data_IF_435782192263
#
_entry.id   IF_435782192263
#
_cell.length_a   1.000
_cell.length_b   1.000
_cell.length_c   1.000
_cell.angle_alpha   90.00
_cell.angle_beta   90.00
_cell.angle_gamma   90.00
#
_symmetry.space_group_name_H-M   'P 1'
#
loop_
_entity.id
_entity.type
_entity.pdbx_description
1 polymer ?
#
# COMPACT_ATOMS: atom_id res chain seq x y z
N UNK A 1 -3.30 4.93 -14.87
CA UNK A 1 -3.32 3.56 -14.32
C UNK A 1 -5.07 3.50 -13.79
N UNK A 2 -5.46 3.88 -12.75
CA UNK A 2 -7.25 3.57 -12.77
C UNK A 2 -7.92 4.22 -13.29
N UNK A 3 -7.28 5.37 -13.59
CA UNK A 3 -8.45 6.47 -14.46
C UNK A 3 -8.58 5.80 -15.58
N UNK A 4 -7.45 5.54 -16.35
CA UNK A 4 -7.23 4.55 -17.86
C UNK A 4 -8.35 3.61 -17.88
N UNK A 5 -8.04 2.75 -17.12
CA UNK A 5 -9.30 1.81 -17.02
C UNK A 5 -11.12 2.26 -16.71
N UNK A 6 -11.17 3.22 -15.63
CA UNK A 6 -12.28 4.11 -15.97
C UNK A 6 -13.00 4.80 -16.87
N UNK A 7 -11.79 5.16 -17.72
CA UNK A 7 -12.13 5.83 -19.18
C UNK A 7 -12.52 5.20 -20.08
N UNK A 8 -12.63 3.88 -20.28
CA UNK A 8 -12.97 2.79 -21.06
C UNK A 8 -14.48 1.77 -20.52
N UNK A 9 -14.94 2.19 -19.08
CA UNK A 9 -15.97 1.33 -18.41
C UNK A 9 -17.05 2.23 -18.15
N UNK A 10 -16.65 3.55 -18.09
CA UNK A 10 -17.69 4.57 -17.14
C UNK A 10 -18.62 4.96 -18.57
N UNK A 11 -19.50 4.70 -18.80
CA UNK A 11 -20.99 5.99 -19.46
C UNK A 11 -20.80 7.53 -19.01
N UNK A 12 -21.16 8.06 -20.14
CA UNK A 12 -21.26 9.87 -19.70
C UNK A 12 -22.41 9.81 -18.35
N UNK A 13 -22.18 10.67 -17.48
CA UNK A 13 -22.62 10.94 -16.32
C UNK A 13 -22.06 9.84 -15.36
N UNK A 14 -21.20 9.13 -15.22
CA UNK A 14 -21.08 8.27 -14.47
C UNK A 14 -20.06 8.07 -13.22
N UNK A 15 -19.86 8.40 -12.43
CA UNK A 15 -19.18 8.33 -11.39
C UNK A 15 -17.93 7.48 -10.93
N UNK A 16 -16.57 7.92 -10.19
CA UNK A 16 -15.85 7.10 -10.47
C UNK A 16 -15.37 7.56 -8.35
N UNK A 17 -14.86 6.52 -7.87
CA UNK A 17 -14.26 6.80 -6.77
C UNK A 17 -13.40 5.84 -6.10
N UNK A 18 -12.04 6.97 -6.01
CA UNK A 18 -10.31 5.89 -5.90
C UNK A 18 -9.88 6.15 -4.62
N UNK A 19 -9.34 5.35 -4.22
CA UNK A 19 -8.35 5.56 -3.12
C UNK A 19 -7.01 6.46 -3.39
N UNK A 20 -6.75 7.44 -2.48
CA UNK A 20 -5.64 7.87 -3.09
C UNK A 20 -4.78 8.63 -2.05
N UNK A 21 -3.68 8.74 -2.12
CA UNK A 21 -2.83 9.73 -0.94
C UNK A 21 -2.69 11.11 -1.14
N UNK A 22 -3.11 11.82 0.34
CA UNK A 22 -2.81 13.51 -0.05
C UNK A 22 -1.74 14.08 0.55
N UNK A 23 -0.76 13.59 -0.28
CA UNK A 23 0.62 14.02 -0.69
C UNK A 23 0.97 15.32 -1.13
N UNK A 24 2.03 15.33 -1.66
CA UNK A 24 2.41 16.74 -2.54
C UNK A 24 1.56 16.86 -3.69
N UNK A 25 1.63 16.19 -4.33
CA UNK A 25 0.81 15.77 -5.95
C UNK A 25 -0.49 15.10 -6.25
N UNK A 26 -1.19 15.30 -4.96
CA UNK A 26 -2.61 15.16 -5.31
C UNK A 26 -3.21 16.44 -5.51
N UNK A 27 -2.73 17.81 -6.06
CA UNK A 27 -3.27 18.47 -6.95
C UNK A 27 -3.34 17.83 -8.67
N UNK A 28 -1.94 17.70 -8.56
CA UNK A 28 -2.15 17.40 -10.27
C UNK A 28 -3.61 15.97 -10.37
N UNK A 29 -3.27 15.48 -9.74
CA UNK A 29 -4.21 14.55 -9.56
C UNK A 29 -5.56 14.89 -9.75
N UNK A 30 -6.07 15.78 -9.35
CA UNK A 30 -7.38 16.54 -9.36
C UNK A 30 -7.81 17.13 -10.55
N UNK A 31 -6.45 17.96 -10.87
CA UNK A 31 -6.20 18.54 -12.08
C UNK A 31 -6.88 17.54 -13.33
N UNK A 32 -6.44 16.64 -13.44
CA UNK A 32 -6.01 15.34 -13.85
C UNK A 32 -7.92 15.58 -14.47
N UNK A 33 -8.42 14.73 -13.09
CA UNK A 33 -9.56 14.32 -12.91
C UNK A 33 -10.95 15.50 -13.13
N UNK A 34 -10.65 16.61 -13.08
CA UNK A 34 -11.31 17.83 -13.34
C UNK A 34 -11.13 17.75 -14.77
N UNK A 35 -10.81 17.23 -15.72
CA UNK A 35 -11.07 17.23 -17.13
C UNK A 35 -11.61 16.38 -17.92
N UNK A 36 -12.10 15.16 -16.82
CA UNK A 36 -13.04 14.26 -16.98
C UNK A 36 -14.47 14.00 -16.41
N UNK A 37 -14.39 14.86 -15.45
CA UNK A 37 -15.80 14.69 -14.51
C UNK A 37 -15.92 16.30 -14.24
N UNK A 38 -17.53 16.74 -14.22
CA UNK A 38 -18.28 17.98 -14.10
C UNK A 38 -17.69 17.97 -12.07
N UNK A 39 -17.63 17.25 -11.71
CA UNK A 39 -17.69 17.30 -10.13
C UNK A 39 -16.02 16.66 -9.47
N UNK A 40 -15.52 17.22 -8.78
CA UNK A 40 -14.45 16.25 -8.42
C UNK A 40 -14.13 16.61 -6.76
N UNK A 41 -14.40 16.28 -5.55
CA UNK A 41 -14.07 16.01 -4.60
C UNK A 41 -13.25 15.25 -3.75
N UNK A 42 -12.83 15.58 -2.81
CA UNK A 42 -11.82 14.72 -2.13
C UNK A 42 -12.70 14.49 -0.45
N UNK A 43 -12.81 12.83 -0.32
CA UNK A 43 -13.61 12.80 1.15
C UNK A 43 -12.33 11.93 2.14
N UNK A 44 -12.96 12.01 3.10
CA UNK A 44 -12.41 11.26 4.09
C UNK A 44 -12.92 10.70 5.21
N UNK A 45 -13.36 9.09 5.12
CA UNK A 45 -14.56 9.07 5.85
C UNK A 45 -13.64 8.52 7.40
N UNK A 46 -15.16 8.95 8.38
CA UNK A 46 -15.05 8.87 10.07
C UNK A 46 -14.20 7.35 10.25
N UNK A 47 -14.50 6.26 9.09
CA UNK A 47 -13.76 4.76 9.54
C UNK A 47 -12.46 5.09 8.57
N UNK A 48 -11.62 5.75 8.62
CA UNK A 48 -9.99 6.40 8.14
C UNK A 48 -9.47 7.19 9.36
N UNK A 49 -8.50 6.69 10.18
CA UNK A 49 -8.08 7.02 11.16
C UNK A 49 -7.45 8.44 11.05
N UNK A 50 -7.75 9.03 12.05
CA UNK A 50 -7.15 10.29 11.71
C UNK A 50 -5.03 10.81 11.26
N UNK A 51 -4.75 9.83 11.47
CA UNK A 51 -3.22 10.08 11.14
C UNK A 51 -2.68 9.31 10.19
N UNK A 52 -4.03 8.90 9.39
CA UNK A 52 -4.16 8.28 7.99
C UNK A 52 -3.72 9.26 7.08
N UNK A 53 -2.94 9.16 5.80
CA UNK A 53 -2.46 9.82 4.90
C UNK A 53 -3.79 9.63 4.12
N UNK A 54 -4.08 8.94 3.84
CA UNK A 54 -5.49 8.43 2.94
C UNK A 54 -6.67 9.08 2.49
N UNK A 55 -7.09 9.20 1.57
CA UNK A 55 -8.40 9.76 1.14
C UNK A 55 -8.94 9.42 0.10
N UNK A 56 -10.44 10.06 -0.23
CA UNK A 56 -10.93 9.28 -1.42
C UNK A 56 -11.16 10.25 -2.56
N UNK A 57 -10.76 10.40 -3.30
CA UNK A 57 -11.44 11.37 -4.92
C UNK A 57 -12.76 10.84 -5.39
N UNK A 58 -13.75 11.24 -4.88
CA UNK A 58 -15.03 11.20 -5.47
C UNK A 58 -15.25 12.20 -6.40
N UNK A 59 -15.27 11.68 -7.71
CA UNK A 59 -15.60 11.95 -8.94
C UNK A 59 -17.10 11.72 -9.70
N UNK A 60 -17.61 12.82 -9.93
CA UNK A 60 -19.15 12.78 -10.06
C UNK A 60 -19.41 13.10 -11.47
N UNK A 61 -20.30 13.05 -12.61
CA UNK A 61 -20.41 12.96 -13.95
C UNK A 61 -19.38 12.98 -14.56
N UNK A 62 -19.16 11.81 -15.15
CA UNK A 62 -17.99 11.67 -16.25
C UNK A 62 -18.58 12.20 -17.45
N UNK A 63 -17.90 13.19 -18.24
CA UNK A 63 -18.18 13.88 -19.30
C UNK A 63 -16.44 14.17 -19.47
N UNK A 64 -16.26 13.21 -21.07
CA UNK A 64 -14.73 12.94 -21.73
C UNK A 64 -14.74 14.38 -22.24
N UNK A 65 -13.37 14.78 -22.76
CA UNK A 65 -13.72 16.13 -23.88
C UNK A 65 -14.28 15.47 -25.09
N UNK A 66 -14.76 16.09 -26.20
CA UNK A 66 -14.72 15.98 -27.32
C UNK A 66 -13.68 15.58 -28.26
N UNK A 67 -14.00 14.13 -28.61
CA UNK A 67 -12.68 13.35 -28.99
C UNK A 67 -11.70 12.48 -28.52
N UNK A 68 -12.44 13.05 -27.07
CA UNK A 68 -11.00 11.81 -26.43
C UNK A 68 -11.63 10.51 -26.60
N UNK A 69 -10.50 9.69 -27.33
CA UNK A 69 -10.46 8.26 -27.26
C UNK A 69 -9.81 7.48 -26.21
N UNK A 70 -10.50 6.92 -25.70
CA UNK A 70 -9.15 6.51 -24.30
C UNK A 70 -8.46 5.10 -24.84
N UNK A 71 -7.28 5.15 -23.95
CA UNK A 71 -6.16 4.20 -24.64
C UNK A 71 -5.56 3.52 -23.32
N UNK A 72 -5.32 2.11 -23.07
CA UNK A 72 -4.88 1.47 -22.60
C UNK A 72 -3.25 1.97 -22.33
N UNK A 73 -2.57 2.15 -23.63
CA UNK A 73 -1.28 1.55 -23.91
C UNK A 73 -0.21 3.26 -23.64
N UNK A 74 -1.56 4.47 -23.39
CA UNK A 74 -0.98 5.51 -22.87
C UNK A 74 -1.45 5.91 -21.91
N UNK A 75 -0.51 5.65 -20.63
CA UNK A 75 -0.73 6.26 -19.42
C UNK A 75 -1.07 7.47 -19.15
N UNK A 76 -2.23 8.02 -19.01
CA UNK A 76 -2.49 9.48 -18.61
C UNK A 76 -1.49 10.64 -17.75
N UNK A 77 -0.92 9.87 -16.55
CA UNK A 77 -0.06 9.92 -15.45
C UNK A 77 1.79 10.50 -15.64
N UNK A 78 1.83 10.21 -17.43
CA UNK A 78 2.89 9.93 -17.58
C UNK A 78 3.70 10.50 -18.28
N UNK A 79 3.06 12.06 -18.49
CA UNK A 79 3.29 13.19 -18.91
C UNK A 79 4.48 14.06 -17.68
N UNK A 80 5.33 14.16 -18.19
CA UNK A 80 7.02 14.73 -17.00
C UNK A 80 6.39 15.73 -16.03
N UNK A 81 6.60 15.13 -14.85
CA UNK A 81 6.14 15.96 -13.73
C UNK A 81 7.09 17.11 -13.88
N UNK A 82 6.45 18.05 -14.03
CA UNK A 82 7.16 19.23 -13.88
C UNK A 82 6.74 20.31 -12.17
N UNK A 83 8.23 19.93 -11.96
CA UNK A 83 8.05 20.53 -9.96
C UNK A 83 7.32 21.44 -9.64
N UNK A 84 7.28 22.44 -10.67
CA UNK A 84 7.16 23.98 -10.44
C UNK A 84 5.63 24.37 -10.46
N UNK A 85 4.87 22.84 -10.96
CA UNK A 85 3.10 22.93 -11.16
C UNK A 85 2.50 23.19 -9.67
N UNK A 86 3.32 22.53 -8.44
CA UNK A 86 3.03 22.64 -6.96
C UNK A 86 3.50 23.98 -6.48
N UNK A 87 4.39 24.58 -7.42
CA UNK A 87 4.37 25.91 -7.02
C UNK A 87 3.40 27.17 -7.17
N UNK A 88 2.28 26.27 -7.89
CA UNK A 88 1.52 27.57 -8.38
C UNK A 88 0.74 28.22 -7.45
N UNK A 89 1.37 29.92 -6.61
CA UNK A 89 0.48 30.32 -5.85
C UNK A 89 -0.19 31.33 -6.54
N UNK A 90 -1.09 31.95 -5.82
CA UNK A 90 -2.12 32.70 -6.21
C UNK A 90 -3.80 32.01 -6.84
N UNK A 91 -4.50 32.47 -7.97
CA UNK A 91 -5.93 32.36 -8.16
C UNK A 91 -5.78 31.02 -9.02
N UNK A 92 -5.07 30.89 -9.85
CA UNK A 92 -4.58 29.71 -10.72
C UNK A 92 -4.77 28.57 -9.73
N UNK A 93 -4.29 28.45 -8.03
CA UNK A 93 -4.55 26.95 -7.85
C UNK A 93 -5.42 26.66 -7.07
N UNK A 94 -6.29 25.67 -8.30
CA UNK A 94 -7.31 24.94 -7.89
C UNK A 94 -7.04 24.16 -6.82
N UNK A 95 -7.83 24.54 -5.57
CA UNK A 95 -8.04 23.82 -4.31
C UNK A 95 -9.23 22.98 -4.44
N UNK A 96 -9.37 21.33 -4.39
CA UNK A 96 -10.54 20.87 -4.77
C UNK A 96 -11.50 20.82 -3.24
N UNK A 97 -12.70 20.88 -3.21
CA UNK A 97 -13.29 20.91 -1.65
C UNK A 97 -12.98 19.05 -0.77
N UNK A 98 -12.81 19.51 0.49
CA UNK A 98 -12.07 18.43 0.82
C UNK A 98 -14.13 17.81 2.04
N UNK A 99 -14.08 17.29 2.56
CA UNK A 99 -15.06 16.58 3.20
C UNK A 99 -15.20 15.31 4.14
N UNK A 100 -15.61 16.06 4.93
CA UNK A 100 -15.51 14.39 6.08
C UNK A 100 -16.68 13.96 6.00
N UNK A 101 -16.62 12.39 5.81
CA UNK A 101 -17.63 11.97 5.52
C UNK A 101 -18.06 10.67 7.17
N UNK A 102 -19.74 10.89 6.92
CA UNK A 102 -20.26 9.90 7.59
C UNK A 102 -21.10 10.31 8.70
N UNK A 103 -22.34 9.56 9.58
CA UNK A 103 -23.30 10.10 10.24
C UNK A 103 -22.35 10.03 11.85
N UNK A 104 -23.29 10.94 12.16
CA UNK A 104 -22.62 11.38 13.99
C UNK A 104 -23.11 10.09 14.83
N UNK A 105 -23.82 8.60 14.21
CA UNK A 105 -23.80 7.57 15.14
C UNK A 105 -22.86 6.73 15.22
N UNK A 106 -21.81 7.20 14.06
CA UNK A 106 -20.85 6.13 13.60
C UNK A 106 -19.68 6.31 14.76
N UNK A 107 -19.00 4.73 14.32
CA UNK A 107 -18.20 4.30 15.21
C UNK A 107 -16.83 4.75 14.47
N UNK A 108 -16.62 5.53 15.78
CA UNK A 108 -14.84 6.30 15.52
C UNK A 108 -13.42 5.62 15.70
N UNK A 109 -12.91 5.90 14.37
CA UNK A 109 -11.65 5.00 14.40
C UNK A 109 -10.54 5.19 15.37
N UNK A 110 -10.35 6.21 15.99
CA UNK A 110 -9.35 6.72 17.03
C UNK A 110 -10.32 6.66 18.32
N UNK A 111 -11.49 6.55 18.75
CA UNK A 111 -11.61 6.56 20.00
C UNK A 111 -12.01 4.71 20.46
N UNK A 112 -11.96 4.62 22.25
CA UNK A 112 -12.41 3.38 23.03
C UNK A 112 -13.98 3.54 22.83
N UNK A 113 -14.42 2.89 23.19
CA UNK A 113 -16.06 2.21 23.58
C UNK A 113 -16.63 1.53 24.53
N UNK A 114 -17.23 2.08 25.12
CA UNK A 114 -18.08 1.11 26.15
C UNK A 114 -18.39 -0.35 26.01
N UNK A 115 -17.92 -1.21 26.35
CA UNK A 115 -18.63 -2.68 25.46
C UNK A 115 -20.18 -3.39 26.04
N UNK A 116 -20.85 -2.43 26.94
CA UNK A 116 -21.78 -2.30 27.54
C UNK A 116 -22.69 -2.36 25.89
N UNK A 117 -24.10 -3.12 25.97
CA UNK A 117 -24.78 -3.44 24.51
C UNK A 117 -25.94 -2.21 25.17
N UNK A 118 -26.49 -1.55 24.23
CA UNK A 118 -27.99 -0.99 23.97
C UNK A 118 -28.89 -1.71 24.61
N UNK A 119 -29.37 -3.19 24.15
CA UNK A 119 -30.27 -4.00 25.18
C UNK A 119 -29.70 -4.61 26.47
N UNK A 120 -29.17 -3.82 27.14
CA UNK A 120 -28.66 -4.65 28.21
C UNK A 120 -28.04 -5.92 28.91
N UNK A 121 -27.49 -6.33 27.94
CA UNK A 121 -25.91 -7.52 27.57
C UNK A 121 -25.07 -7.08 27.56
N UNK A 122 -24.47 -8.42 28.28
CA UNK A 122 -23.20 -8.66 28.62
C UNK A 122 -22.23 -8.83 27.31
N UNK A 123 -21.34 -8.14 27.25
CA UNK A 123 -20.29 -8.01 25.95
C UNK A 123 -19.60 -9.75 26.03
N UNK A 124 -20.10 -10.45 25.12
CA UNK A 124 -19.49 -11.94 25.23
C UNK A 124 -18.00 -11.79 23.99
N UNK A 125 -16.92 -11.63 25.36
CA UNK A 125 -15.45 -11.48 23.91
C UNK A 125 -15.06 -13.16 23.69
N UNK A 126 -15.28 -12.70 22.13
CA UNK A 126 -15.12 -14.25 21.13
C UNK A 126 -13.38 -13.72 20.83
N UNK A 127 -12.94 -14.81 20.80
CA UNK A 127 -11.55 -15.04 20.17
C UNK A 127 -11.29 -14.94 18.79
N UNK A 128 -10.57 -13.93 18.65
CA UNK A 128 -9.78 -13.56 17.26
C UNK A 128 -10.10 -15.17 16.17
N UNK A 129 -10.37 -15.80 15.13
CA UNK A 129 -10.26 -16.67 13.74
C UNK A 129 -9.04 -17.22 14.06
N UNK A 130 -8.30 -15.91 13.77
CA UNK A 130 -6.91 -16.37 13.36
C UNK A 130 -5.65 -15.60 14.84
N UNK A 131 -5.61 -16.39 15.63
CA UNK A 131 -4.79 -15.70 16.90
C UNK A 131 -3.12 -15.54 15.88
N UNK A 132 -2.50 -13.87 16.73
CA UNK A 132 -1.23 -13.67 16.25
C UNK A 132 -0.37 -15.22 16.35
N UNK A 133 0.34 -14.81 15.52
CA UNK A 133 1.56 -15.62 15.04
C UNK A 133 2.66 -15.20 15.92
N UNK A 134 3.15 -16.30 16.74
CA UNK A 134 4.30 -16.09 17.08
C UNK A 134 4.71 -15.22 17.22
N UNK A 135 5.87 -14.04 17.23
CA UNK A 135 6.65 -13.04 17.48
C UNK A 135 7.95 -13.35 17.03
N UNK A 136 8.22 -12.87 15.25
CA UNK A 136 9.60 -13.03 15.26
C UNK A 136 10.82 -13.08 16.38
N UNK A 137 11.02 -12.70 17.31
CA UNK A 137 11.72 -12.40 18.24
C UNK A 137 11.46 -13.58 19.33
N UNK A 138 10.38 -14.27 19.21
CA UNK A 138 10.21 -15.81 20.03
C UNK A 138 11.60 -16.43 20.26
N UNK A 139 11.59 -16.87 19.45
CA UNK A 139 12.73 -17.80 19.61
C UNK A 139 14.00 -17.54 20.71
N UNK A 140 14.62 -16.18 20.46
CA UNK A 140 15.34 -15.29 20.87
C UNK A 140 15.12 -15.07 22.41
N UNK A 141 13.70 -14.88 22.71
CA UNK A 141 13.13 -14.23 23.71
C UNK A 141 13.16 -16.09 25.09
N UNK A 142 13.23 -17.42 24.67
CA UNK A 142 13.22 -18.12 24.87
C UNK A 142 14.62 -18.60 25.23
N UNK A 143 15.78 -18.46 24.08
CA UNK A 143 16.91 -18.38 24.73
C UNK A 143 17.91 -17.63 25.22
N UNK A 144 17.19 -16.01 25.41
CA UNK A 144 17.28 -15.07 26.73
C UNK A 144 16.99 -15.95 27.93
N UNK A 145 15.87 -16.38 28.27
CA UNK A 145 15.61 -17.37 29.39
C UNK A 145 15.99 -18.14 29.78
N UNK A 146 16.33 -19.00 28.34
CA UNK A 146 17.36 -20.24 28.52
C UNK A 146 18.81 -20.12 29.23
N UNK A 147 19.23 -18.88 29.13
CA UNK A 147 20.44 -18.87 29.19
C UNK A 147 21.62 -18.84 27.96
N UNK A 148 20.39 -19.64 26.88
CA UNK A 148 21.51 -19.77 25.69
C UNK A 148 21.93 -18.72 24.47
N UNK A 149 21.04 -17.58 24.94
CA UNK A 149 21.58 -16.87 23.91
C UNK A 149 23.12 -16.55 24.05
N UNK A 150 24.01 -16.18 22.85
CA UNK A 150 25.22 -16.09 22.51
C UNK A 150 25.71 -14.29 23.75
N UNK A 151 26.69 -15.00 24.01
CA UNK A 151 27.00 -13.31 25.34
C UNK A 151 28.00 -12.69 24.30
N UNK A 152 27.87 -11.88 24.26
CA UNK A 152 29.09 -10.74 23.81
C UNK A 152 31.03 -11.33 24.17
N UNK A 153 31.39 -11.88 24.00
CA UNK A 153 32.82 -11.91 24.60
C UNK A 153 33.78 -10.39 23.95
N UNK A 154 33.82 -9.74 25.34
CA UNK A 154 34.53 -8.70 25.20
C UNK A 154 35.84 -8.66 24.92
N UNK A 155 36.79 -8.16 23.96
CA UNK A 155 37.97 -8.08 23.26
C UNK A 155 38.86 -8.16 23.86
N UNK A 156 38.55 -8.38 25.73
CA UNK A 156 39.53 -8.72 26.67
C UNK A 156 39.81 -10.00 27.63
N UNK A 157 39.42 -10.85 27.51
CA UNK A 157 39.07 -11.92 27.44
C UNK A 157 39.91 -13.09 27.13
N UNK A 158 40.89 -12.96 26.36
CA UNK A 158 41.57 -13.82 25.62
C UNK A 158 43.12 -13.76 25.71
N UNK A 159 43.16 -14.91 26.47
CA UNK A 159 45.28 -15.31 26.98
C UNK A 159 45.65 -16.17 25.92
N UNK A 160 46.92 -15.75 25.06
CA UNK A 160 47.10 -16.43 23.87
C UNK A 160 48.17 -17.33 24.16
N UNK A 161 48.50 -18.46 23.51
CA UNK A 161 49.63 -19.41 23.71
C UNK A 161 48.87 -19.56 22.04
N UNK A 162 50.43 -20.96 22.14
CA UNK A 162 51.10 -20.67 20.61
C UNK A 162 51.21 -22.19 19.87
N UNK A 163 50.18 -22.01 18.25
CA UNK A 163 50.58 -22.86 17.50
C UNK A 163 50.67 -23.61 17.17
N UNK A 164 50.10 -24.26 16.46
CA UNK A 164 50.20 -25.84 15.48
C UNK A 164 49.29 -26.07 14.80
N UNK A 165 48.98 -26.41 13.18
CA UNK A 165 50.16 -26.14 12.39
C UNK A 165 48.98 -26.10 10.92
N UNK A 166 49.87 -26.44 9.62
CA UNK A 166 49.21 -26.31 8.21
C UNK A 166 49.12 -27.65 7.59
N UNK A 167 49.07 -28.43 6.08
CA UNK A 167 48.28 -27.11 5.11
C UNK A 167 46.63 -27.71 5.21
N UNK A 168 45.94 -27.55 4.20
CA UNK A 168 46.56 -27.08 2.95
C UNK A 168 45.05 -25.99 2.60
N UNK A 169 44.07 -26.22 1.74
CA UNK A 169 42.76 -25.69 0.54
C UNK A 169 41.93 -26.29 -0.13
N UNK A 170 41.02 -26.25 -0.04
CA UNK A 170 39.95 -26.32 -1.26
C UNK A 170 38.71 -25.37 -1.36
N UNK A 171 38.60 -24.55 -2.74
CA UNK A 171 37.20 -24.07 -3.04
C UNK A 171 36.12 -23.74 -2.32
N UNK A 172 35.56 -22.61 -2.43
CA UNK A 172 34.59 -21.56 -2.29
C UNK A 172 33.61 -21.95 -3.14
N UNK A 173 32.40 -22.11 -2.92
CA UNK A 173 30.49 -22.54 -3.78
C UNK A 173 30.53 -21.58 -3.94
N UNK A 174 29.94 -21.10 -5.52
CA UNK A 174 29.33 -20.17 -6.17
C UNK A 174 28.16 -19.56 -5.84
N UNK A 175 27.78 -18.57 -5.58
CA UNK A 175 25.86 -17.96 -5.88
C UNK A 175 25.30 -17.96 -6.86
N UNK A 176 24.00 -19.30 -6.96
CA UNK A 176 23.18 -19.24 -7.79
C UNK A 176 22.01 -18.06 -8.31
N UNK A 177 22.98 -17.39 -9.93
CA UNK A 177 21.70 -16.93 -10.06
C UNK A 177 20.57 -17.77 -10.92
N UNK A 178 19.66 -18.05 -11.22
CA UNK A 178 18.84 -18.65 -11.67
C UNK A 178 17.68 -17.64 -12.35
N UNK A 179 18.02 -17.54 -14.26
CA UNK A 179 17.34 -17.29 -15.10
C UNK A 179 16.92 -18.53 -16.03
N UNK A 180 15.98 -17.86 -16.79
CA UNK A 180 14.97 -18.64 -17.55
C UNK A 180 15.43 -19.59 -18.55
N UNK A 181 14.72 -20.86 -18.56
CA UNK A 181 14.98 -22.13 -20.35
C UNK A 181 13.65 -22.16 -20.34
N UNK A 182 13.73 -21.31 -21.95
CA UNK A 182 12.42 -22.15 -22.56
C UNK A 182 13.51 -23.54 -23.66
N UNK A 183 12.66 -23.96 -24.82
CA UNK A 183 11.28 -23.99 -25.40
C UNK A 183 11.33 -25.42 -25.99
N UNK A 184 10.06 -25.55 -26.36
CA UNK A 184 9.60 -26.92 -27.18
C UNK A 184 10.16 -28.56 -27.32
N UNK A 185 9.15 -29.08 -27.17
CA UNK A 185 7.54 -29.70 -27.88
C UNK A 185 7.67 -31.06 -28.29
N UNK A 186 5.89 -31.52 -27.90
CA UNK A 186 5.48 -32.78 -28.82
C UNK A 186 3.80 -32.50 -28.91
N UNK A 187 3.39 -32.84 -29.75
CA UNK A 187 1.83 -33.46 -30.07
C UNK A 187 1.49 -33.86 -29.09
N UNK A 188 -0.03 -34.14 -29.55
CA UNK A 188 -0.39 -35.34 -29.04
C UNK A 188 -2.18 -34.86 -29.39
N UNK A 189 -2.07 -35.64 -31.00
CA UNK A 189 -3.68 -34.78 -31.84
C UNK A 189 -4.70 -36.08 -31.00
N UNK A 190 -5.99 -35.29 -31.08
CA UNK A 190 -7.65 -35.98 -30.52
C UNK A 190 -8.82 -35.08 -31.41
N UNK A 191 -8.70 -36.17 -32.72
CA UNK A 191 -10.44 -35.98 -33.12
C UNK A 191 -11.06 -37.13 -33.98
N UNK A 192 -12.09 -37.24 -34.66
CA UNK A 192 -13.17 -36.66 -34.28
C UNK A 192 -14.10 -37.04 -33.10
#
# INVERSE_FOLDING_TARGET
MALNIATHVLKPGGCFVAKIFRGRDVTLIYSQLRVFFSSVLCAKPRSSRNSSIEAFAVCKGYDPPAGFLPDLTKPLLDHSYDPDFNQLDGPTRTIVPFVTCGDLSAYDSDRSYPLDLEDGSEYKYTPPTQPPISPPYQEACTLKKKGQLAKETRPQDCSVSTAAVLPQSLAAPQCHTLLASEVEDSEMNCSP
#
